data_IF_185066238155
#
_entry.id   IF_185066238155
#
_cell.length_a   1.000
_cell.length_b   1.000
_cell.length_c   1.000
_cell.angle_alpha   90.00
_cell.angle_beta   90.00
_cell.angle_gamma   90.00
#
_symmetry.space_group_name_H-M   'P 1'
#
loop_
_entity.id
_entity.type
_entity.pdbx_description
1 polymer ?
#
# COMPACT_ATOMS: atom_id res chain seq x y z
N UNK A 1 -9.77 -17.15 -31.57
CA UNK A 1 -8.49 -16.89 -30.72
C UNK A 1 -8.86 -15.65 -29.79
N UNK A 2 -9.66 -15.27 -28.93
CA UNK A 2 -10.26 -14.19 -28.48
C UNK A 2 -10.27 -15.14 -26.58
N UNK A 3 -8.90 -14.78 -26.19
CA UNK A 3 -8.68 -14.94 -24.73
C UNK A 3 -7.43 -14.06 -23.72
N UNK A 4 -7.20 -12.85 -25.00
CA UNK A 4 -5.71 -12.26 -24.46
C UNK A 4 -6.15 -11.03 -24.17
N UNK A 5 -7.32 -10.57 -24.06
CA UNK A 5 -7.37 -8.64 -24.35
C UNK A 5 -8.33 -8.64 -22.58
N UNK A 6 -9.02 -9.62 -22.16
CA UNK A 6 -10.40 -9.27 -21.13
C UNK A 6 -10.32 -8.58 -19.82
N UNK A 7 -8.70 -9.11 -19.33
CA UNK A 7 -8.15 -8.61 -17.86
C UNK A 7 -7.39 -7.05 -18.30
N UNK A 8 -7.75 -6.23 -19.23
CA UNK A 8 -6.51 -5.39 -19.01
C UNK A 8 -7.01 -4.38 -17.97
N UNK A 9 -8.38 -4.02 -18.18
CA UNK A 9 -9.00 -2.91 -17.66
C UNK A 9 -8.95 -3.14 -15.93
N UNK A 10 -9.67 -4.44 -15.42
CA UNK A 10 -9.66 -4.69 -14.26
C UNK A 10 -8.18 -4.85 -13.39
N UNK A 11 -7.35 -5.28 -14.25
CA UNK A 11 -6.11 -4.95 -13.56
C UNK A 11 -5.40 -3.65 -13.47
N UNK A 12 -5.67 -2.63 -14.61
CA UNK A 12 -5.33 -1.39 -14.34
C UNK A 12 -6.13 -0.82 -13.39
N UNK A 13 -7.12 -0.45 -13.06
CA UNK A 13 -8.19 -0.27 -12.56
C UNK A 13 -7.64 -0.54 -10.40
N UNK A 14 -7.40 -1.73 -10.77
CA UNK A 14 -6.72 -2.47 -9.14
C UNK A 14 -5.13 -1.69 -9.01
N UNK A 15 -4.48 -1.54 -10.22
CA UNK A 15 -3.25 -1.04 -9.90
C UNK A 15 -3.31 0.34 -9.22
N UNK A 16 -3.80 1.04 -9.75
CA UNK A 16 -4.46 2.41 -9.61
C UNK A 16 -5.05 2.56 -8.56
N UNK A 17 -6.54 1.75 -8.43
CA UNK A 17 -6.86 2.12 -6.57
C UNK A 17 -5.84 1.87 -5.78
N UNK A 18 -4.85 0.56 -5.51
CA UNK A 18 -4.35 0.29 -4.49
C UNK A 18 -2.89 1.52 -4.33
N UNK A 19 -2.57 2.32 -5.81
CA UNK A 19 -1.73 2.72 -5.28
C UNK A 19 -2.21 4.47 -4.90
N UNK A 20 -3.24 4.95 -5.41
CA UNK A 20 -4.13 6.36 -4.74
C UNK A 20 -4.57 5.88 -3.33
N UNK A 21 -5.11 4.28 -3.16
CA UNK A 21 -5.45 4.08 -1.79
C UNK A 21 -4.22 4.30 -0.65
N UNK A 22 -2.93 4.06 -0.66
CA UNK A 22 -1.87 4.06 -0.33
C UNK A 22 -1.33 5.07 -0.34
N UNK A 23 -1.25 6.04 -1.43
CA UNK A 23 -0.91 7.40 -1.60
C UNK A 23 -1.96 8.24 -0.82
N UNK A 24 -3.09 8.33 -0.66
CA UNK A 24 -4.09 8.70 0.08
C UNK A 24 -3.64 8.68 1.57
N UNK A 25 -3.44 7.84 2.21
CA UNK A 25 -3.22 7.38 3.72
C UNK A 25 -1.54 7.62 4.26
N UNK A 26 -1.00 8.09 2.90
CA UNK A 26 0.49 9.14 3.36
C UNK A 26 0.24 10.37 3.50
N UNK A 27 -0.85 11.19 2.49
CA UNK A 27 -1.26 12.41 2.00
C UNK A 27 -1.99 12.76 3.45
N UNK A 28 -2.86 11.92 3.98
CA UNK A 28 -3.67 11.83 5.55
C UNK A 28 -2.70 12.10 6.65
N UNK A 29 -1.52 11.38 6.58
CA UNK A 29 -0.42 11.53 7.78
C UNK A 29 0.34 12.71 7.44
N UNK A 30 0.53 13.60 6.15
CA UNK A 30 1.11 14.87 5.91
C UNK A 30 -0.04 15.91 5.95
N UNK A 31 -1.50 15.33 6.27
CA UNK A 31 -2.46 16.10 7.24
C UNK A 31 -3.21 17.08 5.56
N UNK A 32 -2.60 16.77 4.56
CA UNK A 32 -3.53 17.26 3.27
C UNK A 32 -5.18 17.32 2.95
N UNK A 33 -5.53 16.25 4.33
CA UNK A 33 -7.09 15.63 4.45
C UNK A 33 -7.85 16.64 5.31
N UNK A 34 -7.00 17.74 6.03
CA UNK A 34 -7.82 18.85 6.90
C UNK A 34 -8.63 17.77 7.87
N UNK A 35 -9.85 18.51 8.40
CA UNK A 35 -10.76 18.07 9.57
C UNK A 35 -11.29 16.24 8.82
N UNK A 36 -10.76 16.18 7.65
CA UNK A 36 -11.87 14.47 7.66
C UNK A 36 -10.81 13.47 7.43
N UNK A 37 -9.27 13.70 8.18
CA UNK A 37 -8.30 13.07 8.00
C UNK A 37 -8.31 11.62 8.58
N UNK A 38 -8.19 10.39 8.75
CA UNK A 38 -8.14 9.06 9.79
C UNK A 38 -7.41 9.54 11.10
N UNK A 39 -6.05 10.40 10.14
CA UNK A 39 -4.85 10.33 11.40
C UNK A 39 -4.40 12.02 11.82
N UNK A 40 -4.87 12.78 10.53
CA UNK A 40 -4.69 14.21 11.06
C UNK A 40 -3.56 15.49 11.10
N UNK A 41 -2.35 14.66 11.62
CA UNK A 41 -1.33 15.34 12.26
C UNK A 41 -0.35 14.16 12.20
N UNK A 42 0.97 14.53 11.83
CA UNK A 42 2.36 13.82 12.03
C UNK A 42 2.21 13.00 13.57
N UNK A 43 1.95 13.38 14.23
CA UNK A 43 2.11 13.57 15.92
C UNK A 43 1.47 12.78 16.34
N UNK A 44 0.02 12.76 15.69
CA UNK A 44 -1.25 11.66 16.28
C UNK A 44 -0.31 10.20 15.70
N UNK A 45 0.01 10.14 14.52
CA UNK A 45 0.43 9.31 14.23
C UNK A 45 1.91 8.34 14.92
N UNK A 46 2.47 9.75 15.20
CA UNK A 46 3.70 8.93 16.37
C UNK A 46 3.43 8.59 17.65
N UNK A 47 2.30 9.41 18.48
CA UNK A 47 1.22 8.69 18.81
C UNK A 47 0.95 7.21 18.94
N UNK A 48 0.19 7.16 17.66
CA UNK A 48 -0.34 5.78 17.08
C UNK A 48 0.76 4.64 17.09
N UNK A 49 1.85 5.14 16.51
CA UNK A 49 2.64 4.59 16.49
C UNK A 49 3.45 3.62 17.76
N UNK A 50 3.69 4.23 18.25
CA UNK A 50 3.91 4.51 19.78
C UNK A 50 2.82 3.21 20.24
N UNK A 51 1.80 3.30 20.66
CA UNK A 51 0.90 2.65 21.02
C UNK A 51 1.08 1.24 20.18
N UNK A 52 1.32 1.15 19.15
CA UNK A 52 1.45 0.16 18.30
C UNK A 52 3.13 -0.89 18.54
N UNK A 53 3.69 -0.24 18.85
CA UNK A 53 5.17 -0.52 19.08
C UNK A 53 5.37 -0.37 20.76
N UNK A 54 4.52 -0.16 21.77
CA UNK A 54 4.89 -0.52 22.72
C UNK A 54 6.46 -1.96 23.52
N UNK A 55 6.26 -2.89 22.81
CA UNK A 55 7.14 -3.87 22.65
C UNK A 55 8.49 -3.78 21.98
N UNK A 56 9.24 -2.16 21.18
CA UNK A 56 10.43 -1.92 20.47
C UNK A 56 11.17 -0.37 21.36
N UNK A 57 12.31 -0.10 21.66
CA UNK A 57 12.64 1.21 21.77
C UNK A 57 11.76 2.47 20.72
N UNK A 58 11.56 3.31 21.16
CA UNK A 58 11.24 4.72 20.81
C UNK A 58 11.98 5.18 19.58
N UNK A 59 13.11 4.98 19.80
CA UNK A 59 13.75 5.18 18.21
C UNK A 59 13.81 4.56 17.53
N UNK A 60 13.36 2.95 17.53
CA UNK A 60 13.38 1.84 16.44
C UNK A 60 12.18 1.90 16.24
N UNK A 61 11.24 2.70 17.06
CA UNK A 61 9.46 2.39 16.09
C UNK A 61 9.86 3.81 15.47
N UNK A 62 10.09 4.49 15.53
CA UNK A 62 10.04 6.02 14.40
C UNK A 62 10.72 6.14 13.58
N UNK A 63 11.82 5.11 13.66
CA UNK A 63 12.79 5.09 12.42
C UNK A 63 12.05 3.80 11.73
N UNK A 64 10.97 2.67 12.09
CA UNK A 64 10.36 1.83 11.42
C UNK A 64 9.16 2.59 10.80
N UNK A 65 8.63 3.46 11.63
CA UNK A 65 7.47 4.12 11.22
C UNK A 65 7.98 5.06 9.23
N UNK A 66 9.20 5.79 9.34
CA UNK A 66 9.67 6.61 8.85
C UNK A 66 9.14 5.49 7.44
N UNK A 67 10.69 5.06 7.61
CA UNK A 67 10.84 3.71 6.34
C UNK A 67 9.45 3.38 6.19
N UNK A 68 9.08 2.65 6.63
CA UNK A 68 7.14 2.16 6.53
C UNK A 68 6.74 3.23 5.54
N UNK A 69 6.57 4.31 5.93
CA UNK A 69 6.30 5.64 5.00
C UNK A 69 7.26 5.58 3.69
N UNK A 70 8.07 5.76 3.34
CA UNK A 70 8.83 5.58 2.32
C UNK A 70 8.57 4.82 1.49
N UNK A 71 8.55 3.53 1.68
CA UNK A 71 8.20 2.16 0.97
C UNK A 71 6.76 2.47 0.78
N UNK A 72 5.62 3.04 1.21
CA UNK A 72 4.20 3.38 0.98
C UNK A 72 4.02 4.48 -0.15
N UNK A 73 5.64 5.34 -0.12
CA UNK A 73 5.42 6.26 -1.27
C UNK A 73 5.92 5.45 -2.48
N UNK A 74 7.14 5.10 -2.44
CA UNK A 74 7.99 4.36 -3.37
C UNK A 74 6.96 3.24 -4.10
N UNK A 75 5.72 2.20 -3.41
CA UNK A 75 5.79 1.20 -4.03
C UNK A 75 4.32 1.64 -5.04
N UNK A 76 3.85 2.38 -4.60
CA UNK A 76 2.35 3.11 -5.49
C UNK A 76 3.00 3.82 -6.33
N UNK A 77 4.03 4.44 -6.62
CA UNK A 77 4.63 5.25 -7.48
C UNK A 77 5.51 3.69 -8.96
N UNK A 78 6.17 3.22 -7.77
CA UNK A 78 6.23 1.72 -9.38
C UNK A 78 5.08 1.50 -9.58
N UNK A 79 4.17 1.25 -8.75
CA UNK A 79 2.68 0.47 -9.33
C UNK A 79 2.03 1.69 -10.37
N UNK A 80 2.04 2.55 -10.75
CA UNK A 80 1.47 3.81 -11.05
C UNK A 80 2.69 3.80 -12.68
N UNK A 81 3.81 3.92 -12.32
CA UNK A 81 4.45 3.80 -13.40
C UNK A 81 5.00 2.14 -14.33
N UNK A 82 4.32 1.61 -13.05
CA UNK A 82 4.44 -0.15 -14.14
C UNK A 82 5.87 -0.38 -14.42
N UNK A 83 6.65 0.34 -13.30
CA UNK A 83 8.17 -0.73 -13.61
C UNK A 83 8.66 -1.92 -12.62
N UNK A 84 8.47 -2.98 -13.00
CA UNK A 84 9.23 -4.25 -12.08
C UNK A 84 7.48 -4.43 -11.32
N UNK A 85 6.30 -4.34 -11.66
CA UNK A 85 4.94 -4.02 -11.16
C UNK A 85 4.79 -5.47 -10.56
N UNK A 86 5.34 -6.65 -11.01
CA UNK A 86 5.01 -8.41 -10.35
C UNK A 86 5.87 -7.73 -8.82
N UNK A 87 7.22 -7.14 -8.38
CA UNK A 87 8.24 -7.17 -7.32
C UNK A 87 7.07 -6.19 -6.24
N UNK A 88 7.07 -4.47 -7.14
CA UNK A 88 6.42 -3.77 -6.59
C UNK A 88 4.98 -4.43 -5.60
N UNK A 89 4.20 -4.94 -6.38
CA UNK A 89 2.93 -5.63 -6.19
C UNK A 89 3.39 -6.26 -5.24
N UNK A 90 3.98 -7.45 -5.25
CA UNK A 90 4.45 -8.53 -3.76
C UNK A 90 5.25 -7.66 -2.34
N UNK A 91 5.73 -6.35 -2.92
CA UNK A 91 6.24 -5.80 -1.85
C UNK A 91 5.17 -4.81 -0.79
N UNK A 92 4.54 -4.17 -1.99
CA UNK A 92 3.15 -3.66 -1.30
C UNK A 92 2.11 -4.50 -0.48
N UNK A 93 1.92 -5.62 -1.03
CA UNK A 93 1.28 -6.76 -0.35
C UNK A 93 1.81 -7.20 0.81
N UNK A 94 2.97 -7.41 0.88
CA UNK A 94 3.60 -7.75 2.55
C UNK A 94 3.56 -6.35 3.16
N UNK A 95 3.99 -5.34 2.80
CA UNK A 95 3.74 -3.68 3.84
C UNK A 95 2.40 -3.72 4.55
N UNK A 96 1.66 -4.06 3.25
CA UNK A 96 0.08 -3.86 3.53
C UNK A 96 -0.67 -5.11 4.76
N UNK A 97 -0.01 -6.02 4.69
CA UNK A 97 -0.04 -7.32 5.70
C UNK A 97 0.65 -6.85 6.98
N UNK A 98 1.94 -6.76 6.67
CA UNK A 98 1.96 -6.46 8.38
C UNK A 98 1.31 -5.15 8.82
N UNK A 99 1.20 -4.06 8.22
CA UNK A 99 0.18 -2.58 8.63
C UNK A 99 -1.06 -3.72 9.52
N UNK A 100 -1.94 -4.01 8.54
CA UNK A 100 -2.66 -5.33 9.10
C UNK A 100 -2.54 -5.99 10.05
N UNK A 101 -1.43 -6.95 10.39
CA UNK A 101 -1.23 -7.58 11.56
C UNK A 101 -0.93 -6.26 13.05
N UNK A 102 -0.30 -5.71 12.64
CA UNK A 102 0.45 -4.27 13.90
C UNK A 102 -1.31 -3.78 13.68
N UNK A 103 -2.15 -3.25 13.21
CA UNK A 103 -3.39 -2.70 13.36
C UNK A 103 -4.41 -3.94 14.32
N UNK A 104 -4.23 -5.05 13.62
CA UNK A 104 -5.27 -5.81 14.46
C UNK A 104 -4.52 -6.37 16.05
N UNK A 105 -3.23 -6.20 16.41
CA UNK A 105 -2.87 -6.47 17.40
C UNK A 105 -2.93 -5.15 18.59
N UNK A 106 -2.75 -3.75 18.20
CA UNK A 106 -2.66 -3.00 18.78
C UNK A 106 -4.25 -1.92 18.68
N UNK A 107 -4.89 -2.44 18.31
CA UNK A 107 -6.11 -1.52 17.97
C UNK A 107 -7.82 -2.62 17.46
N UNK A 108 -7.16 -4.06 17.95
CA UNK A 108 -8.46 -5.19 17.57
C UNK A 108 -8.41 -5.07 15.97
N UNK A 109 -9.26 -6.14 15.88
CA UNK A 109 -9.23 -6.90 14.27
C UNK A 109 -10.29 -5.73 13.54
N UNK A 110 -11.44 -5.09 14.00
CA UNK A 110 -12.46 -4.15 13.62
C UNK A 110 -11.35 -2.94 12.72
N UNK A 111 -10.71 -2.09 13.28
CA UNK A 111 -9.76 -1.01 12.72
C UNK A 111 -9.41 -1.63 10.92
N UNK A 112 -8.68 -2.84 11.21
CA UNK A 112 -8.08 -3.29 10.04
C UNK A 112 -8.95 -3.57 8.42
N UNK A 113 -10.17 -4.17 9.32
CA UNK A 113 -11.18 -4.45 8.81
C UNK A 113 -12.18 -2.71 8.59
N UNK A 114 -12.55 -1.94 8.35
CA UNK A 114 -13.27 -0.77 8.63
C UNK A 114 -12.05 0.08 7.79
N UNK A 115 -11.23 0.14 7.98
CA UNK A 115 -10.08 0.59 6.87
C UNK A 115 -9.76 -0.04 5.66
N UNK A 116 -10.00 -1.31 5.58
CA UNK A 116 -10.79 -2.35 4.36
C UNK A 116 -8.96 -2.44 4.02
N UNK A 117 -7.78 -2.40 4.93
CA UNK A 117 -6.50 -2.72 4.81
C UNK A 117 -5.96 -4.05 4.22
N UNK A 118 -6.77 -5.21 4.64
CA UNK A 118 -6.95 -6.87 4.45
C UNK A 118 -7.23 -6.74 2.98
N UNK A 119 -7.94 -5.45 2.35
CA UNK A 119 -8.66 -6.12 1.08
C UNK A 119 -7.38 -5.18 0.40
N UNK A 120 -6.93 -4.14 0.75
CA UNK A 120 -5.59 -3.95 -0.15
C UNK A 120 -4.51 -4.74 -0.11
N UNK A 121 -4.13 -5.69 0.82
CA UNK A 121 -3.19 -6.37 0.70
C UNK A 121 -3.45 -7.60 -0.04
N UNK A 122 -4.74 -8.10 -0.29
CA UNK A 122 -5.32 -9.45 -1.09
C UNK A 122 -5.65 -8.82 -2.31
N UNK A 123 -5.44 -7.87 -2.81
CA UNK A 123 -5.46 -7.11 -4.10
C UNK A 123 -4.01 -7.24 -4.39
N UNK A 124 -3.30 -6.16 -3.36
CA UNK A 124 -1.42 -6.08 -4.20
C UNK A 124 -1.12 -7.59 -4.53
N UNK A 125 -1.54 -8.81 -3.71
CA UNK A 125 -0.92 -10.18 -3.76
C UNK A 125 -1.79 -10.65 -5.06
N UNK A 126 -3.13 -10.41 -5.26
CA UNK A 126 -3.44 -10.99 -6.45
C UNK A 126 -3.07 -10.09 -7.51
N UNK A 127 -2.78 -8.54 -7.91
CA UNK A 127 -2.40 -8.24 -8.65
C UNK A 127 -0.83 -8.45 -8.82
N UNK A 128 0.13 -8.87 -7.88
CA UNK A 128 1.24 -9.95 -8.25
C UNK A 128 1.60 -11.22 -8.67
N UNK A 129 0.17 -11.97 -8.66
CA UNK A 129 0.01 -13.34 -9.07
C UNK A 129 -0.34 -13.23 -10.67
N UNK A 130 -0.67 -12.06 -11.35
CA UNK A 130 -0.87 -12.05 -12.63
C UNK A 130 0.73 -11.74 -13.60
N UNK A 131 -0.01 -12.91 -14.52
CA UNK A 131 1.47 -12.65 -15.40
C UNK A 131 2.28 -11.65 -16.50
N UNK A 132 0.69 -11.11 -16.94
CA UNK A 132 0.76 -9.91 -17.71
C UNK A 132 0.87 -8.59 -17.39
N UNK A 133 0.91 -7.25 -17.53
CA UNK A 133 1.07 -6.31 -17.03
C UNK A 133 0.22 -5.79 -17.99
N UNK A 134 -0.73 -5.14 -17.96
CA UNK A 134 -1.25 -3.83 -18.88
C UNK A 134 -0.91 -2.60 -19.06
N UNK A 135 -0.54 -2.21 -20.45
CA UNK A 135 0.38 -0.76 -19.99
C UNK A 135 1.27 -0.20 -18.76
N UNK A 136 2.00 -1.18 -18.77
CA UNK A 136 3.26 -1.00 -18.22
C UNK A 136 4.56 -0.98 -18.75
N UNK A 137 5.66 -0.27 -18.34
CA UNK A 137 7.15 0.16 -18.89
C UNK A 137 7.38 -1.44 -18.97
N UNK A 138 7.36 -2.45 -18.40
CA UNK A 138 7.27 -3.76 -18.42
C UNK A 138 6.99 -4.50 -19.90
N UNK A 139 6.03 -4.08 -20.19
CA UNK A 139 5.32 -4.69 -21.67
C UNK A 139 5.69 -4.00 -23.02
N UNK A 140 6.27 -2.11 -22.12
CA UNK A 140 6.87 -1.97 -23.69
C UNK A 140 8.42 -2.02 -23.59
N UNK A 141 8.82 -2.54 -22.76
CA UNK A 141 10.57 -2.97 -22.66
C UNK A 141 10.33 -4.58 -23.46
N UNK A 142 9.40 -5.48 -23.32
CA UNK A 142 9.34 -6.73 -23.73
C UNK A 142 9.26 -6.77 -25.02
N UNK A 143 8.15 -5.78 -25.70
CA UNK A 143 7.83 -5.51 -27.15
C UNK A 143 8.72 -5.18 -28.15
N UNK A 144 9.78 -4.16 -27.45
CA UNK A 144 10.98 -4.07 -28.48
C UNK A 144 12.57 -5.03 -28.21
#
# INVERSE_FOLDING_TARGET
MTGKKDFQFPQLFLRLAISFTMLSAVADRFGFWGKNSAWGNWENFEKYTLQLTSFLPESLSIFSAYFATFLEILFPLLLIIGFKTKIAAYCAGFLLLIFALSMTMALGIKAPLDYSVWVGSAGAFLLASQHQFSLSIDELIKKN
#
